data_IF_316434351762
#
_entry.id   IF_316434351762
#
_cell.length_a   1.000
_cell.length_b   1.000
_cell.length_c   1.000
_cell.angle_alpha   90.00
_cell.angle_beta   90.00
_cell.angle_gamma   90.00
#
_symmetry.space_group_name_H-M   'P 1'
#
loop_
_entity.id
_entity.type
_entity.pdbx_description
1 polymer ?
#
# COMPACT_ATOMS: atom_id res chain seq x y z
N UNK A 1 23.20 5.20 -7.09
CA UNK A 1 24.19 4.42 -6.19
C UNK A 1 23.24 3.20 -6.03
N UNK A 2 24.02 2.27 -6.15
CA UNK A 2 24.08 0.43 -5.64
C UNK A 2 24.31 0.37 -4.51
N UNK A 3 22.82 0.83 -3.53
CA UNK A 3 23.28 0.60 -2.15
C UNK A 3 22.16 -0.58 -2.27
N UNK A 4 22.61 -1.88 -1.50
CA UNK A 4 21.92 -2.58 -0.94
C UNK A 4 21.85 -3.08 0.26
N UNK A 5 20.93 -2.98 1.39
CA UNK A 5 20.49 -3.55 2.34
C UNK A 5 20.15 -4.90 3.01
N UNK A 6 20.38 -5.63 3.57
CA UNK A 6 20.05 -6.57 4.65
C UNK A 6 19.18 -6.97 5.41
N UNK A 7 17.65 -6.92 5.08
CA UNK A 7 16.45 -6.76 6.29
C UNK A 7 16.20 -8.01 6.95
N UNK A 8 15.52 -7.71 8.21
CA UNK A 8 14.90 -8.30 9.25
C UNK A 8 15.52 -9.58 9.40
N UNK A 9 15.38 -10.58 10.26
CA UNK A 9 15.65 -12.05 10.43
C UNK A 9 15.97 -13.04 9.29
N UNK A 10 15.42 -13.01 8.69
CA UNK A 10 15.49 -13.75 7.20
C UNK A 10 16.55 -13.24 6.44
N UNK A 11 17.26 -11.54 6.78
CA UNK A 11 18.32 -11.19 6.17
C UNK A 11 17.81 -11.16 4.25
N UNK A 12 16.70 -10.26 4.25
CA UNK A 12 15.72 -10.51 3.06
C UNK A 12 16.97 -9.28 2.30
N UNK A 13 17.87 -9.61 1.34
CA UNK A 13 18.43 -8.10 0.44
C UNK A 13 17.71 -7.08 -0.45
N UNK A 14 17.27 -5.77 -0.07
CA UNK A 14 17.15 -4.88 -0.64
C UNK A 14 17.78 -3.91 -1.71
N UNK A 15 17.24 -3.72 -2.63
CA UNK A 15 18.06 -2.80 -3.94
C UNK A 15 17.19 -1.58 -3.86
N UNK A 16 17.79 -0.41 -4.02
CA UNK A 16 17.30 0.51 -4.58
C UNK A 16 16.78 0.63 -6.26
N UNK A 17 17.70 -0.12 -6.73
CA UNK A 17 17.55 -0.24 -8.31
C UNK A 17 16.28 -1.12 -8.32
N UNK A 18 15.22 -1.72 -7.64
CA UNK A 18 14.35 -1.98 -7.53
C UNK A 18 12.87 -0.87 -7.62
N UNK A 19 13.71 0.13 -7.59
CA UNK A 19 12.84 1.36 -8.15
C UNK A 19 13.12 1.73 -9.05
N UNK A 20 12.40 2.58 -10.55
CA UNK A 20 12.99 2.11 -12.10
C UNK A 20 13.16 3.47 -11.88
N UNK A 21 13.98 3.94 -13.02
CA UNK A 21 14.79 4.56 -13.79
C UNK A 21 13.59 5.35 -14.34
N UNK A 22 13.94 7.46 -14.35
CA UNK A 22 13.44 7.93 -15.43
C UNK A 22 14.06 8.63 -16.16
N UNK A 23 13.50 9.21 -17.37
CA UNK A 23 14.25 10.41 -17.95
C UNK A 23 14.29 11.85 -17.38
N UNK A 24 14.72 13.08 -17.90
CA UNK A 24 14.33 14.33 -17.86
C UNK A 24 13.21 14.42 -18.07
N UNK A 25 12.51 15.75 -17.36
CA UNK A 25 11.13 15.92 -17.05
C UNK A 25 10.06 14.84 -17.62
N UNK A 26 10.28 13.98 -16.81
CA UNK A 26 9.49 12.98 -16.77
C UNK A 26 9.05 12.71 -15.31
N UNK A 27 7.89 12.03 -14.79
CA UNK A 27 7.48 11.94 -13.37
C UNK A 27 6.87 10.76 -12.71
N UNK A 28 7.25 10.40 -11.89
CA UNK A 28 6.56 9.07 -11.29
C UNK A 28 5.45 9.55 -10.04
N UNK A 29 3.91 8.66 -10.28
CA UNK A 29 3.05 8.47 -9.42
C UNK A 29 3.40 7.17 -8.38
N UNK A 30 2.70 7.91 -7.39
CA UNK A 30 2.93 6.88 -6.37
C UNK A 30 1.13 7.18 -5.35
N UNK A 31 0.95 5.73 -5.98
CA UNK A 31 -0.33 5.39 -4.99
C UNK A 31 -0.28 5.93 -3.21
N UNK A 32 -0.86 6.74 -3.10
CA UNK A 32 -0.25 7.24 -1.52
C UNK A 32 -1.93 7.29 -0.57
N UNK A 33 -1.17 6.64 0.47
CA UNK A 33 -2.30 6.63 1.51
C UNK A 33 -1.79 7.31 3.09
N UNK A 34 -0.40 7.38 3.28
CA UNK A 34 0.31 7.84 4.25
C UNK A 34 0.23 6.60 5.11
N UNK A 35 0.72 5.67 4.78
CA UNK A 35 0.66 4.02 5.70
C UNK A 35 1.96 3.95 5.73
N UNK A 36 2.63 3.02 6.24
CA UNK A 36 3.96 2.63 6.26
C UNK A 36 4.56 2.65 5.15
N UNK A 37 4.06 1.57 4.03
CA UNK A 37 4.93 1.22 2.65
C UNK A 37 4.50 2.84 1.95
N UNK A 38 3.41 3.19 1.67
CA UNK A 38 3.32 4.46 0.71
C UNK A 38 4.25 5.31 1.12
N UNK A 39 4.25 5.72 2.23
CA UNK A 39 5.25 6.58 3.14
C UNK A 39 6.93 6.43 2.88
N UNK A 40 7.30 5.22 2.68
CA UNK A 40 8.36 4.83 2.71
C UNK A 40 9.03 4.99 1.28
N UNK A 41 8.27 4.74 0.07
CA UNK A 41 7.96 4.99 -1.20
C UNK A 41 8.32 6.16 -1.21
N UNK A 42 7.36 6.85 -0.79
CA UNK A 42 7.77 8.76 -1.06
C UNK A 42 9.08 9.31 -0.84
N UNK A 43 9.32 8.67 0.36
CA UNK A 43 10.51 9.12 1.04
C UNK A 43 11.96 8.46 0.03
N UNK A 44 11.46 7.42 -0.34
CA UNK A 44 12.71 6.95 -1.34
C UNK A 44 12.99 7.63 -2.60
N UNK A 45 11.34 7.75 -3.02
CA UNK A 45 11.40 8.30 -4.44
C UNK A 45 11.96 9.99 -4.57
N UNK A 46 11.27 10.48 -3.20
CA UNK A 46 12.20 11.87 -3.09
C UNK A 46 13.90 11.90 -3.32
N UNK A 47 14.32 11.26 -2.89
CA UNK A 47 15.78 10.77 -2.64
C UNK A 47 16.36 10.93 -4.59
N UNK A 48 15.31 10.02 -4.43
CA UNK A 48 15.82 8.97 -6.18
C UNK A 48 15.55 10.09 -7.59
N UNK A 49 14.26 10.90 -7.20
CA UNK A 49 14.10 11.65 -8.39
C UNK A 49 13.78 12.90 -8.15
N UNK A 50 13.85 13.68 -6.69
CA UNK A 50 14.03 15.00 -6.46
C UNK A 50 12.12 14.48 -6.04
N UNK A 51 11.73 15.50 -4.71
CA UNK A 51 10.08 15.82 -4.85
C UNK A 51 8.70 16.34 -6.50
N UNK A 52 9.58 17.51 -6.58
CA UNK A 52 8.93 17.56 -8.11
C UNK A 52 8.62 16.67 -9.17
N UNK A 53 9.32 15.63 -8.85
CA UNK A 53 9.01 14.53 -9.91
C UNK A 53 8.23 13.50 -9.50
N UNK A 54 7.86 13.61 -8.10
CA UNK A 54 6.32 12.58 -7.87
C UNK A 54 5.20 13.17 -7.48
N UNK A 55 4.24 12.66 -8.03
CA UNK A 55 3.08 12.84 -8.04
C UNK A 55 2.25 12.14 -7.33
N UNK A 56 1.96 12.72 -6.06
CA UNK A 56 0.36 11.51 -4.68
C UNK A 56 -0.62 11.56 -5.44
N UNK A 57 -0.71 10.57 -5.67
CA UNK A 57 -2.36 9.58 -6.07
C UNK A 57 -3.27 9.32 -5.19
N UNK A 58 -4.23 10.02 -4.86
CA UNK A 58 -5.19 9.15 -3.68
C UNK A 58 -6.52 8.61 -4.91
N UNK A 59 -7.15 7.81 -4.76
CA UNK A 59 -7.51 6.51 -5.68
C UNK A 59 -8.73 6.42 -4.15
N UNK A 60 -9.81 6.51 -4.20
CA UNK A 60 -11.07 6.75 -3.52
C UNK A 60 -12.46 6.43 -4.18
N UNK A 61 -12.59 5.66 -5.02
CA UNK A 61 -13.92 5.29 -5.80
C UNK A 61 -14.74 4.78 -4.48
N UNK A 62 -16.21 5.07 -4.92
CA UNK A 62 -17.51 5.27 -4.07
C UNK A 62 -17.74 3.66 -4.24
N UNK A 63 -17.07 3.28 -5.37
CA UNK A 63 -17.34 1.65 -5.48
C UNK A 63 -16.29 0.98 -4.51
N UNK A 64 -15.40 1.12 -4.30
CA UNK A 64 -14.51 0.57 -3.13
C UNK A 64 -14.32 0.96 -1.64
N UNK A 65 -14.90 2.12 -1.76
CA UNK A 65 -15.13 2.67 0.04
C UNK A 65 -16.65 3.01 0.44
N UNK A 66 -17.35 3.12 -0.21
CA UNK A 66 -19.03 3.63 0.04
C UNK A 66 -19.13 4.76 1.02
N UNK A 67 -18.72 5.61 0.14
CA UNK A 67 -19.36 7.18 0.76
C UNK A 67 -20.25 8.00 0.20
N UNK A 68 -21.17 7.28 -0.43
CA UNK A 68 -22.48 8.09 -0.96
C UNK A 68 -23.08 8.28 0.21
N UNK A 69 -23.15 7.37 1.03
CA UNK A 69 -23.86 7.22 2.65
C UNK A 69 -23.14 8.15 3.54
N UNK A 70 -21.81 8.52 3.51
CA UNK A 70 -20.84 9.00 4.80
C UNK A 70 -19.95 10.27 3.79
N UNK A 71 -20.26 10.76 3.61
CA UNK A 71 -19.98 12.24 2.62
C UNK A 71 -18.70 12.62 3.87
N UNK A 72 -18.22 12.36 5.09
CA UNK A 72 -17.73 12.96 6.16
C UNK A 72 -16.24 11.99 5.95
N UNK A 73 -16.35 10.75 5.88
CA UNK A 73 -15.26 10.09 5.56
C UNK A 73 -14.64 10.19 4.18
N UNK A 74 -15.04 10.77 3.15
CA UNK A 74 -14.79 11.07 1.93
C UNK A 74 -13.64 11.99 2.35
N UNK A 75 -14.22 13.22 3.19
CA UNK A 75 -13.45 14.79 3.50
C UNK A 75 -12.33 13.97 4.77
N UNK A 76 -12.92 13.57 5.13
CA UNK A 76 -11.19 13.11 6.43
C UNK A 76 -10.44 12.48 5.51
N UNK A 77 -10.36 11.55 4.37
CA UNK A 77 -9.63 10.73 3.71
C UNK A 77 -8.68 11.65 2.61
N UNK A 78 -9.22 12.57 2.26
CA UNK A 78 -9.04 13.54 1.35
C UNK A 78 -8.02 14.86 2.05
N UNK A 79 -8.75 14.96 3.71
CA UNK A 79 -7.78 15.67 4.72
C UNK A 79 -6.39 14.92 5.23
N UNK A 80 -6.55 14.18 5.33
CA UNK A 80 -5.49 13.38 5.92
C UNK A 80 -4.25 12.84 4.49
N UNK A 81 -4.80 12.97 3.75
CA UNK A 81 -4.26 12.78 2.25
C UNK A 81 -3.11 14.03 2.21
N UNK A 82 -3.79 15.38 1.92
CA UNK A 82 -3.48 16.58 1.97
C UNK A 82 -1.66 16.85 2.88
N UNK A 83 -2.66 16.62 4.26
CA UNK A 83 -1.35 16.65 5.36
C UNK A 83 -0.32 15.54 5.50
N UNK A 84 -0.85 14.25 4.74
CA UNK A 84 0.43 13.75 4.70
C UNK A 84 1.48 13.84 3.11
N UNK A 85 1.01 14.53 2.22
CA UNK A 85 1.52 15.22 1.27
C UNK A 85 2.24 16.39 1.27
N UNK A 86 1.68 17.33 2.11
CA UNK A 86 2.23 18.18 3.17
C UNK A 86 3.81 18.00 3.84
N UNK A 87 3.31 17.41 4.74
CA UNK A 87 4.53 16.27 5.70
C UNK A 87 5.79 16.35 4.67
N UNK A 88 5.65 15.84 3.82
CA UNK A 88 6.71 15.24 2.72
C UNK A 88 7.15 16.32 2.07
N UNK A 89 6.69 17.41 1.88
CA UNK A 89 6.67 18.19 0.95
C UNK A 89 6.15 18.45 -0.41
N UNK A 90 5.69 17.08 -0.46
CA UNK A 90 5.19 17.13 -1.99
C UNK A 90 4.24 18.54 -2.87
N UNK A 91 4.30 18.56 -3.71
CA UNK A 91 3.80 19.95 -4.86
C UNK A 91 3.01 19.39 -5.62
N UNK A 92 3.03 17.84 -6.38
CA UNK A 92 1.80 17.60 -7.19
C UNK A 92 1.26 16.51 -6.47
N UNK A 93 -0.55 17.04 -6.46
CA UNK A 93 -0.89 15.71 -6.04
C UNK A 93 -2.31 15.42 -7.17
N UNK A 94 -2.36 14.36 -6.80
CA UNK A 94 -3.98 13.93 -8.22
C UNK A 94 -4.84 13.35 -7.13
N UNK A 95 -6.62 13.22 -6.71
CA UNK A 95 -8.00 12.97 -6.03
C UNK A 95 -8.33 12.25 -6.84
N UNK A 96 -8.71 10.96 -6.86
CA UNK A 96 -9.71 10.47 -7.97
C UNK A 96 -10.74 9.75 -6.82
N UNK A 97 -12.17 10.85 -6.83
CA UNK A 97 -13.15 10.15 -6.02
C UNK A 97 -14.42 9.74 -6.74
N UNK A 98 -14.24 10.18 -8.18
CA UNK A 98 -15.27 10.18 -8.45
C UNK A 98 -15.95 8.56 -9.12
N UNK A 99 -17.45 8.32 -8.86
CA UNK A 99 -17.87 7.26 -9.46
C UNK A 99 -17.47 6.79 -11.24
N UNK A 100 -17.06 5.61 -10.75
CA UNK A 100 -16.47 4.88 -12.62
C UNK A 100 -18.36 4.82 -13.29
N UNK A 101 -18.23 5.42 -14.35
CA UNK A 101 -19.48 4.40 -15.04
C UNK A 101 -19.65 3.13 -15.12
N UNK A 102 -20.79 2.46 -14.87
CA UNK A 102 -20.88 1.14 -14.80
C UNK A 102 -20.21 0.76 -16.34
N UNK A 103 -19.55 -0.21 -16.22
CA UNK A 103 -18.98 -1.11 -17.42
C UNK A 103 -17.94 -0.75 -17.82
N UNK A 104 -16.94 0.04 -17.28
CA UNK A 104 -15.20 0.51 -17.13
C UNK A 104 -14.70 -0.73 -15.52
N UNK A 105 -13.49 -0.84 -16.30
CA UNK A 105 -12.33 -1.06 -14.96
C UNK A 105 -11.75 0.14 -14.16
N UNK A 106 -12.33 0.14 -13.07
CA UNK A 106 -12.06 1.59 -12.54
C UNK A 106 -10.46 1.41 -12.19
N UNK A 107 -9.49 0.62 -12.37
CA UNK A 107 -8.25 0.99 -12.29
C UNK A 107 -7.51 1.11 -13.85
N UNK A 108 -8.12 0.85 -14.73
CA UNK A 108 -7.74 1.50 -15.95
C UNK A 108 -8.58 3.07 -16.29
N UNK A 109 -9.44 3.10 -15.36
CA UNK A 109 -10.01 4.69 -15.54
C UNK A 109 -9.01 5.17 -14.75
N UNK A 110 -9.09 5.02 -13.76
CA UNK A 110 -7.70 5.46 -12.74
C UNK A 110 -6.34 6.08 -13.40
N UNK A 111 -5.89 4.89 -14.24
CA UNK A 111 -4.57 5.35 -14.87
C UNK A 111 -4.99 5.81 -16.07
N UNK A 112 -6.05 6.36 -16.86
CA UNK A 112 -6.53 6.71 -17.89
C UNK A 112 -6.12 8.47 -17.19
N UNK A 113 -7.16 8.71 -15.93
CA UNK A 113 -7.41 9.77 -15.95
C UNK A 113 -6.42 10.41 -14.96
N UNK A 114 -5.55 9.93 -14.75
CA UNK A 114 -4.39 10.36 -14.08
C UNK A 114 -3.11 10.81 -15.16
N UNK A 115 -2.79 9.76 -15.89
CA UNK A 115 -2.37 10.15 -17.52
C UNK A 115 -2.71 11.57 -18.06
N UNK A 116 -4.19 11.85 -18.06
CA UNK A 116 -4.80 12.85 -19.07
C UNK A 116 -4.24 14.28 -18.27
N UNK A 117 -4.31 14.30 -16.84
CA UNK A 117 -3.43 15.23 -16.02
C UNK A 117 -2.25 15.49 -16.12
N UNK A 118 -1.35 13.91 -16.42
CA UNK A 118 0.20 13.95 -15.95
C UNK A 118 0.71 13.24 -17.06
N UNK A 119 0.75 13.36 -18.36
CA UNK A 119 1.05 12.94 -19.64
C UNK A 119 2.94 12.15 -19.50
N UNK A 120 3.53 13.10 -18.58
CA UNK A 120 4.74 12.79 -18.18
C UNK A 120 5.13 11.54 -17.22
N UNK A 121 3.85 11.26 -16.58
CA UNK A 121 3.90 10.35 -15.55
C UNK A 121 4.52 8.66 -15.85
N UNK A 122 5.76 8.35 -16.31
CA UNK A 122 6.37 6.77 -16.92
C UNK A 122 5.82 5.32 -15.90
N UNK A 123 5.54 5.54 -14.76
CA UNK A 123 4.94 4.39 -13.84
C UNK A 123 3.97 4.85 -12.42
N UNK A 124 3.50 4.01 -11.94
CA UNK A 124 3.06 4.19 -10.66
C UNK A 124 3.07 3.30 -9.45
N UNK A 125 3.91 3.51 -8.64
CA UNK A 125 4.59 3.14 -7.41
C UNK A 125 3.64 2.56 -6.53
N UNK A 126 3.49 1.55 -6.08
CA UNK A 126 2.29 0.84 -5.10
C UNK A 126 2.87 0.41 -3.65
N UNK A 127 2.48 0.17 -2.63
CA UNK A 127 3.07 -0.37 -1.31
C UNK A 127 2.77 -1.53 -1.73
N UNK A 128 2.19 -2.36 -2.52
CA UNK A 128 2.23 -3.90 -2.86
C UNK A 128 3.77 -4.71 -2.12
N UNK A 129 3.69 -5.50 -1.06
CA UNK A 129 4.54 -6.31 -0.63
C UNK A 129 3.81 -7.64 -0.56
N UNK A 130 5.21 -8.49 0.36
CA UNK A 130 5.48 -10.16 0.19
C UNK A 130 3.91 -10.52 0.63
N UNK A 131 3.20 -10.01 1.37
CA UNK A 131 1.74 -10.64 1.61
C UNK A 131 0.77 -10.31 0.58
N UNK A 132 0.62 -9.27 -0.58
CA UNK A 132 -0.13 -8.89 -1.68
C UNK A 132 0.67 -10.14 -2.36
N UNK A 133 1.60 -10.62 -2.71
CA UNK A 133 2.35 -11.31 -3.78
C UNK A 133 1.62 -13.00 -3.62
N UNK A 134 1.69 -12.91 -2.18
CA UNK A 134 1.06 -14.02 -1.83
C UNK A 134 0.24 -14.45 -1.70
N UNK A 135 -1.11 -13.46 -1.81
CA UNK A 135 -2.07 -13.22 -2.02
C UNK A 135 -3.03 -13.59 -3.87
N UNK A 136 -1.79 -12.76 -4.43
CA UNK A 136 -1.98 -12.75 -6.40
C UNK A 136 -1.76 -14.24 -6.43
N UNK A 137 -0.67 -15.21 -5.60
CA UNK A 137 -0.05 -16.33 -6.06
C UNK A 137 -1.36 -17.02 -5.50
N UNK A 138 -2.17 -17.20 -4.62
CA UNK A 138 -2.81 -18.00 -3.85
C UNK A 138 -4.26 -18.09 -4.72
N UNK A 139 -4.53 -16.49 -5.15
CA UNK A 139 -5.97 -16.57 -6.25
C UNK A 139 -5.87 -17.07 -7.44
N UNK A 140 -4.46 -17.28 -7.96
CA UNK A 140 -4.55 -17.59 -9.01
C UNK A 140 -4.25 -19.16 -9.03
N UNK A 141 -3.56 -19.64 -7.96
CA UNK A 141 -3.74 -21.25 -7.59
C UNK A 141 -4.89 -21.93 -7.07
N UNK A 142 -5.38 -20.61 -6.80
CA UNK A 142 -6.92 -21.74 -6.35
C UNK A 142 -7.87 -21.63 -7.20
N UNK A 143 -7.56 -21.24 -8.70
CA UNK A 143 -8.48 -21.07 -9.88
C UNK A 143 -9.96 -20.42 -9.30
N UNK A 144 -9.84 -19.11 -8.62
CA UNK A 144 -10.83 -18.73 -8.17
C UNK A 144 -10.42 -17.19 -8.80
N UNK A 145 -9.63 -16.87 -9.31
CA UNK A 145 -9.05 -15.54 -10.14
C UNK A 145 -10.11 -14.50 -11.16
N UNK A 146 -11.63 -14.92 -10.85
CA UNK A 146 -12.39 -14.14 -11.59
C UNK A 146 -14.00 -13.88 -10.93
N UNK A 147 -14.32 -13.12 -10.67
CA UNK A 147 -16.33 -12.34 -10.07
C UNK A 147 -14.95 -12.14 -8.48
N UNK A 148 -16.70 -12.04 -8.13
CA UNK A 148 -16.67 -11.76 -6.20
C UNK A 148 -16.34 -12.84 -5.55
N UNK A 149 -14.99 -12.85 -4.83
CA UNK A 149 -14.54 -13.72 -3.99
C UNK A 149 -14.53 -12.92 -2.46
N UNK A 150 -14.63 -14.00 -1.83
CA UNK A 150 -15.06 -13.66 -0.12
C UNK A 150 -14.04 -14.48 0.74
N UNK A 151 -13.98 -14.01 1.85
CA UNK A 151 -12.82 -14.49 2.84
C UNK A 151 -13.57 -16.00 3.03
N UNK A 152 -14.75 -16.18 3.69
CA UNK A 152 -15.29 -17.59 3.81
C UNK A 152 -14.68 -18.60 3.30
N UNK A 153 -14.64 -18.41 1.80
CA UNK A 153 -14.00 -19.38 0.31
C UNK A 153 -12.34 -19.50 0.83
N UNK A 154 -11.75 -18.62 1.11
CA UNK A 154 -10.19 -17.98 1.15
C UNK A 154 -9.36 -19.02 1.91
N UNK A 155 -10.40 -18.50 3.09
CA UNK A 155 -9.49 -18.95 4.57
C UNK A 155 -9.13 -20.34 4.60
N UNK A 156 -10.24 -21.22 4.16
CA UNK A 156 -9.61 -22.44 4.47
C UNK A 156 -8.50 -22.94 3.26
N UNK A 157 -8.97 -22.23 2.26
CA UNK A 157 -7.87 -22.91 1.35
C UNK A 157 -6.41 -22.29 1.64
N UNK A 158 -6.13 -21.29 2.67
CA UNK A 158 -4.91 -20.51 3.05
C UNK A 158 -4.76 -21.65 4.23
N UNK A 159 -5.57 -22.11 5.10
CA UNK A 159 -5.13 -22.20 6.30
C UNK A 159 -4.36 -23.88 5.57
N UNK A 160 -4.99 -24.11 5.01
CA UNK A 160 -4.82 -25.70 4.23
C UNK A 160 -3.16 -26.13 3.60
N UNK A 161 -2.73 -24.65 2.68
CA UNK A 161 -1.61 -23.97 2.11
C UNK A 161 -0.74 -23.49 2.70
N UNK A 162 -0.66 -23.34 4.12
CA UNK A 162 -0.40 -22.33 5.19
C UNK A 162 1.38 -22.39 4.66
N UNK A 163 1.89 -23.41 4.91
CA UNK A 163 3.41 -23.44 3.76
C UNK A 163 3.75 -22.95 3.26
N UNK A 164 3.25 -23.23 1.77
CA UNK A 164 2.94 -22.23 0.92
C UNK A 164 2.88 -20.72 0.97
N UNK A 165 2.04 -20.39 1.61
CA UNK A 165 1.89 -18.58 1.99
C UNK A 165 2.13 -18.14 3.35
N UNK A 166 3.32 -18.41 3.99
CA UNK A 166 3.25 -18.18 5.25
C UNK A 166 3.46 -16.81 5.64
N UNK A 167 3.32 -15.66 5.25
CA UNK A 167 3.65 -14.62 5.26
C UNK A 167 1.59 -14.25 5.50
N UNK A 168 0.93 -14.41 4.41
CA UNK A 168 -0.15 -14.30 3.94
C UNK A 168 -0.58 -15.16 5.30
N UNK A 169 -0.89 -16.15 5.76
CA UNK A 169 -0.89 -16.78 6.84
C UNK A 169 -1.09 -16.39 8.06
N UNK A 170 0.14 -15.87 8.61
CA UNK A 170 0.43 -15.27 9.40
C UNK A 170 -0.77 -13.86 9.84
N UNK A 171 -0.44 -12.96 8.40
CA UNK A 171 -1.30 -11.56 8.32
C UNK A 171 -2.82 -12.14 8.63
N UNK A 172 -3.38 -12.99 7.94
CA UNK A 172 -4.63 -12.96 8.25
C UNK A 172 -4.73 -13.89 9.35
N UNK A 173 -4.58 -15.28 9.95
CA UNK A 173 -4.99 -15.67 10.88
C UNK A 173 -4.01 -15.20 12.10
N UNK A 174 -3.34 -14.70 12.48
CA UNK A 174 -2.41 -13.70 13.59
C UNK A 174 -2.22 -12.88 13.43
N UNK A 175 -2.85 -11.71 12.33
CA UNK A 175 -3.13 -10.39 12.74
C UNK A 175 -4.07 -9.63 12.30
N UNK A 176 -5.15 -10.96 12.36
CA UNK A 176 -6.71 -10.63 12.10
C UNK A 176 -6.52 -9.42 10.51
N UNK A 177 -5.77 -9.75 9.41
CA UNK A 177 -5.48 -8.87 8.30
C UNK A 177 -6.32 -9.78 7.05
N UNK A 178 -7.00 -8.72 6.58
CA UNK A 178 -7.99 -8.80 5.47
C UNK A 178 -6.95 -9.43 4.25
N UNK A 179 -7.93 -10.43 3.54
CA UNK A 179 -6.95 -10.74 1.84
C UNK A 179 -7.36 -9.44 0.97
N UNK A 180 -6.15 -9.21 0.46
CA UNK A 180 -6.14 -8.22 -0.91
C UNK A 180 -6.98 -8.78 -2.15
N UNK A 181 -7.34 -8.04 -2.68
CA UNK A 181 -8.26 -8.93 -3.67
C UNK A 181 -9.14 -9.06 -3.83
N UNK A 182 -10.17 -9.02 -2.25
CA UNK A 182 -11.35 -9.69 -2.12
C UNK A 182 -12.38 -8.66 -1.98
N UNK A 183 -13.37 -8.83 -2.51
CA UNK A 183 -14.28 -7.56 -2.41
C UNK A 183 -15.95 -8.32 -3.14
N UNK A 184 -16.56 -7.96 -1.80
CA UNK A 184 -18.16 -8.55 -2.47
C UNK A 184 -18.81 -7.23 -3.33
N UNK A 185 -17.92 -6.62 -3.70
CA UNK A 185 -18.63 -5.34 -4.84
C UNK A 185 -17.92 -5.55 -6.32
N UNK A 186 -16.69 -5.79 -6.08
CA UNK A 186 -15.59 -5.76 -7.21
C UNK A 186 -15.18 -7.10 -7.68
N UNK A 187 -14.84 -7.82 -8.66
CA UNK A 187 -14.57 -8.75 -8.65
C UNK A 187 -12.81 -8.57 -8.99
N UNK A 188 -12.06 -9.96 -8.90
CA UNK A 188 -10.50 -10.28 -8.76
C UNK A 188 -9.51 -9.15 -9.80
N UNK A 189 -10.38 -9.86 -10.85
CA UNK A 189 -9.90 -8.78 -12.10
C UNK A 189 -9.54 -7.74 -12.16
N UNK A 190 -10.18 -6.76 -11.36
CA UNK A 190 -10.09 -5.89 -11.26
C UNK A 190 -8.86 -5.10 -10.43
N UNK A 191 -8.89 -6.05 -9.12
CA UNK A 191 -7.19 -5.96 -8.45
C UNK A 191 -6.17 -6.32 -9.20
N UNK A 192 -6.31 -7.69 -10.31
CA UNK A 192 -5.28 -8.17 -10.59
C UNK A 192 -4.66 -7.18 -11.45
N UNK A 193 -5.46 -6.62 -12.26
CA UNK A 193 -5.04 -5.40 -13.08
C UNK A 193 -4.32 -4.04 -12.47
N UNK A 194 -4.75 -3.58 -11.18
CA UNK A 194 -4.00 -2.65 -10.17
C UNK A 194 -2.83 -3.33 -10.27
N UNK A 195 -3.00 -4.46 -9.56
CA UNK A 195 -1.18 -5.12 -9.17
C UNK A 195 -0.37 -5.49 -10.23
N UNK A 196 -0.88 -5.90 -11.76
CA UNK A 196 -0.17 -6.25 -12.84
C UNK A 196 0.62 -4.91 -13.21
N UNK A 197 -0.52 -3.55 -12.86
CA UNK A 197 -0.39 -2.59 -14.07
C UNK A 197 0.91 -1.32 -13.22
N UNK A 198 0.76 -1.48 -12.00
CA UNK A 198 1.67 -0.95 -10.76
C UNK A 198 2.77 -1.44 -10.66
N UNK A 199 3.96 -0.43 -10.44
CA UNK A 199 5.61 -1.29 -9.88
C UNK A 199 4.98 -1.22 -8.32
N UNK A 200 5.81 -2.35 -8.19
CA UNK A 200 5.62 -2.92 -6.61
C UNK A 200 7.28 -2.80 -6.07
N UNK A 201 7.84 -1.99 -5.30
CA UNK A 201 9.71 -2.18 -5.15
C UNK A 201 9.53 -3.16 -4.02
N UNK A 202 8.28 -3.13 -3.45
CA UNK A 202 8.51 -4.19 -1.84
C UNK A 202 7.96 -5.55 -2.42
N UNK A 203 7.86 -6.01 -3.51
CA UNK A 203 7.12 -7.30 -3.79
C UNK A 203 7.92 -8.45 -2.96
N UNK A 204 9.26 -7.84 -2.55
CA UNK A 204 10.03 -9.30 -2.04
C UNK A 204 9.93 -9.00 -0.22
N UNK A 205 9.53 -8.06 0.38
CA UNK A 205 9.74 -7.41 1.68
C UNK A 205 8.72 -7.34 2.25
N UNK A 206 8.25 -8.15 3.61
CA UNK A 206 7.37 -8.36 4.58
C UNK A 206 6.85 -6.97 5.53
N UNK A 207 6.26 -7.09 5.81
CA UNK A 207 6.20 -5.24 6.52
C UNK A 207 6.85 -4.79 7.79
N UNK A 208 7.71 -6.22 8.45
CA UNK A 208 8.33 -5.88 9.21
C UNK A 208 10.20 -5.55 8.94
N UNK A 209 10.15 -6.68 7.43
CA UNK A 209 11.35 -5.74 7.00
C UNK A 209 11.39 -4.42 6.31
N UNK A 210 9.84 -3.83 5.54
CA UNK A 210 9.82 -2.39 5.52
C UNK A 210 10.27 -1.54 6.45
N UNK A 211 10.09 -2.05 7.87
CA UNK A 211 10.23 -1.39 9.14
C UNK A 211 11.73 -1.14 9.33
N UNK A 212 12.28 -2.44 9.16
CA UNK A 212 13.68 -2.69 9.26
C UNK A 212 14.41 -1.41 7.97
N UNK A 213 14.27 -1.35 6.90
CA UNK A 213 14.53 -0.85 6.01
C UNK A 213 14.27 0.65 6.13
N UNK A 214 13.31 1.67 6.74
CA UNK A 214 12.83 2.42 7.56
C UNK A 214 14.22 2.77 8.38
N UNK A 215 14.88 1.94 9.50
CA UNK A 215 16.14 2.01 10.31
C UNK A 215 17.37 2.14 9.11
N UNK A 216 17.73 1.32 8.40
CA UNK A 216 18.48 0.86 7.22
C UNK A 216 18.87 2.41 6.84
N UNK A 217 17.82 2.97 5.78
CA UNK A 217 17.65 4.90 5.33
C UNK A 217 17.54 6.19 6.20
N UNK A 218 17.53 5.72 7.69
CA UNK A 218 17.89 6.78 8.96
C UNK A 218 16.36 7.31 8.85
N UNK A 219 15.37 6.56 8.78
CA UNK A 219 13.95 7.42 8.61
C UNK A 219 12.83 6.82 9.31
N UNK A 220 13.40 6.45 10.47
CA UNK A 220 12.23 6.00 11.60
C UNK A 220 11.86 7.14 12.42
N UNK A 221 12.34 8.20 12.22
CA UNK A 221 11.02 9.20 12.87
C UNK A 221 10.10 9.89 11.41
N UNK A 222 10.14 9.04 10.72
CA UNK A 222 8.60 9.64 9.77
C UNK A 222 8.01 8.26 9.58
N UNK A 223 8.49 7.18 10.07
CA UNK A 223 8.46 5.87 10.69
C UNK A 223 6.70 6.06 11.48
N UNK A 224 7.41 6.53 12.59
CA UNK A 224 6.29 6.72 13.85
C UNK A 224 5.23 8.21 13.22
N UNK A 225 5.72 8.71 12.38
CA UNK A 225 4.73 9.48 12.41
C UNK A 225 3.29 9.11 11.15
N UNK A 226 3.68 7.81 10.36
CA UNK A 226 2.76 7.43 9.76
C UNK A 226 1.59 6.67 10.44
N UNK A 227 0.05 6.90 9.66
CA UNK A 227 -0.70 6.61 10.27
C UNK A 227 -1.37 5.42 9.76
N UNK A 228 -1.92 4.46 10.09
CA UNK A 228 -2.23 2.97 9.84
C UNK A 228 -3.92 3.01 10.45
N UNK A 229 -4.71 3.76 11.09
CA UNK A 229 -5.64 4.11 11.94
C UNK A 229 -6.61 4.30 10.88
N UNK A 230 -7.75 3.38 10.93
CA UNK A 230 -8.85 3.61 10.27
C UNK A 230 -10.33 4.28 11.09
N UNK A 231 -9.94 4.84 12.25
CA UNK A 231 -10.89 5.39 13.36
C UNK A 231 -10.66 6.67 13.71
N UNK A 232 -9.79 7.00 13.24
CA UNK A 232 -8.90 8.53 13.88
C UNK A 232 -7.80 9.01 12.51
N UNK A 233 -7.62 10.36 12.95
CA UNK A 233 -6.17 10.80 12.65
C UNK A 233 -5.07 10.47 13.37
N UNK A 234 -4.35 9.57 13.23
CA UNK A 234 -3.30 9.08 14.02
C UNK A 234 -3.27 7.45 14.43
N UNK A 235 -2.46 6.87 15.23
CA UNK A 235 -2.80 5.99 15.79
C UNK A 235 -3.71 5.63 16.82
N UNK A 236 -4.87 5.00 17.08
CA UNK A 236 -6.01 4.66 17.89
C UNK A 236 -5.11 3.70 19.16
N UNK A 237 -4.14 2.61 18.72
CA UNK A 237 -4.01 1.80 19.33
C UNK A 237 -4.63 0.72 19.94
N UNK A 238 -6.22 0.67 19.40
CA UNK A 238 -7.48 -0.47 19.72
C UNK A 238 -7.73 -0.98 18.42
N UNK A 239 -7.44 -0.55 17.48
CA UNK A 239 -8.51 -0.77 15.66
C UNK A 239 -7.65 -2.14 15.22
N UNK A 240 -8.19 -2.85 14.50
CA UNK A 240 -7.38 -3.63 13.56
C UNK A 240 -6.44 -3.95 13.11
N UNK A 241 -5.86 -2.59 12.95
CA UNK A 241 -5.06 -1.55 12.03
C UNK A 241 -4.10 -1.66 12.81
N UNK A 242 -3.93 -0.74 14.07
CA UNK A 242 -3.11 -0.49 14.93
C UNK A 242 -2.86 -2.07 15.70
N UNK A 243 -3.58 -2.41 16.02
CA UNK A 243 -3.24 -4.10 16.80
C UNK A 243 -2.06 -4.64 15.47
N UNK A 244 -2.26 -4.77 14.50
CA UNK A 244 -1.29 -5.11 13.22
C UNK A 244 -0.15 -4.46 13.42
N UNK A 245 -0.11 -3.37 12.98
CA UNK A 245 1.09 -2.27 13.35
C UNK A 245 1.94 -3.12 14.85
N UNK A 246 1.55 -2.51 15.69
CA UNK A 246 2.17 -2.99 17.04
C UNK A 246 2.75 -5.00 16.69
N UNK A 247 1.93 -5.89 16.25
CA UNK A 247 2.56 -7.12 15.66
C UNK A 247 3.53 -7.18 14.65
N UNK A 248 3.22 -6.24 13.61
CA UNK A 248 4.49 -5.74 12.85
C UNK A 248 5.66 -5.64 13.54
N UNK A 249 5.95 -4.72 14.47
CA UNK A 249 6.97 -3.59 15.12
C UNK A 249 7.59 -4.77 16.01
N UNK A 250 6.58 -5.99 16.75
CA UNK A 250 7.45 -6.82 17.93
C UNK A 250 8.30 -7.90 16.82
N UNK A 251 7.83 -8.15 15.18
CA UNK A 251 8.57 -8.98 14.55
C UNK A 251 9.78 -7.93 13.66
N UNK A 252 10.07 -7.02 13.66
CA UNK A 252 11.11 -6.10 13.57
C UNK A 252 12.01 -5.97 14.30
N UNK A 253 12.80 -5.40 13.99
CA UNK A 253 14.36 -5.21 14.40
C UNK A 253 14.20 -4.01 15.26
N UNK A 254 13.02 -2.94 15.30
CA UNK A 254 13.03 -1.78 15.65
C UNK A 254 11.75 -1.43 16.58
N UNK A 255 12.28 -0.76 17.54
CA UNK A 255 11.63 -0.52 18.53
C UNK A 255 10.35 0.16 18.28
N UNK A 256 8.95 0.03 18.31
CA UNK A 256 7.85 0.85 17.72
C UNK A 256 7.55 1.95 19.34
N UNK A 257 7.96 3.37 18.79
CA UNK A 257 8.04 4.29 19.46
C UNK A 257 6.77 5.36 18.55
N UNK A 258 5.95 4.64 18.15
CA UNK A 258 4.49 5.42 17.41
C UNK A 258 3.99 5.37 18.53
N UNK A 259 3.56 7.16 18.84
CA UNK A 259 2.76 7.81 19.51
C UNK A 259 0.96 7.12 19.37
N UNK A 260 0.63 6.24 20.73
CA UNK A 260 -0.76 5.76 20.46
C UNK A 260 -1.53 6.22 21.51
N UNK A 261 -2.83 6.61 20.83
CA UNK A 261 -4.08 7.36 21.67
C UNK A 261 -4.12 6.61 22.99
N UNK A 262 -4.08 5.03 23.40
CA UNK A 262 -4.39 4.45 23.91
C UNK A 262 -3.22 2.49 23.45
N UNK A 263 -2.60 2.86 24.90
CA UNK A 263 -1.43 1.76 24.92
C UNK A 263 -2.19 0.55 25.20
#
# INVERSE_FOLDING_TARGET
>A
MNKSYVLGKNKTPFNLDEFPKIASGEKIGILFTGDIETTLIALIAKELYGIDNVVFVLIAFEEFLQFKNDEDKLNFLKEYFDQAVKKLGGTHQYILSNTVKKNRNMTVEAKRLILQQYPQLKFVLSGHNKIHEQCMTMLKDSKWSEGKITNDRLNPYLETNKNKYPELYNYVFKQQGKLFGVSKYIGFEQYEIDYETNTRPFKKLTQSEIIDLYDALGYTSQLYQTSSCDVSMGNCGICESCARRKAVFKDSTVSDLTNYSVN
#
